data_IF_195440887246
#
_entry.id   IF_195440887246
#
_cell.length_a   1.000
_cell.length_b   1.000
_cell.length_c   1.000
_cell.angle_alpha   90.00
_cell.angle_beta   90.00
_cell.angle_gamma   90.00
#
_symmetry.space_group_name_H-M   'P 1'
#
loop_
_entity.id
_entity.type
_entity.pdbx_description
1 polymer ?
#
# COMPACT_ATOMS: atom_id res chain seq x y z
N UNK A 1 8.70 -30.49 6.44
CA UNK A 1 7.45 -30.11 5.84
C UNK A 1 7.61 -29.01 6.36
N UNK A 2 6.77 -27.95 4.99
CA UNK A 2 6.85 -26.51 6.37
C UNK A 2 5.30 -26.48 7.31
N UNK A 3 5.68 -26.15 8.28
CA UNK A 3 4.74 -25.61 9.36
C UNK A 3 4.18 -24.58 9.03
N UNK A 4 3.35 -24.05 8.44
CA UNK A 4 2.07 -22.98 8.53
C UNK A 4 1.66 -22.95 8.87
N UNK A 5 1.02 -21.94 10.09
CA UNK A 5 -0.35 -22.29 11.15
C UNK A 5 -1.41 -22.08 9.76
N UNK A 6 -1.34 -22.59 8.92
CA UNK A 6 -2.75 -22.30 8.13
C UNK A 6 -3.36 -23.64 7.75
N UNK A 7 -4.45 -23.80 7.40
CA UNK A 7 -5.46 -24.89 6.72
C UNK A 7 -4.35 -25.75 5.96
N UNK A 8 -4.40 -26.97 5.81
CA UNK A 8 -3.66 -27.36 4.91
C UNK A 8 -4.37 -27.50 3.36
N UNK A 9 -5.41 -27.36 2.69
CA UNK A 9 -5.74 -26.72 1.60
C UNK A 9 -5.01 -25.43 1.10
N UNK A 10 -5.44 -24.84 1.67
CA UNK A 10 -3.89 -23.36 1.64
C UNK A 10 -2.69 -23.21 1.03
N UNK A 11 -2.81 -24.53 1.94
CA UNK A 11 -0.54 -24.96 1.57
C UNK A 11 -1.11 -25.53 0.18
N UNK A 12 -1.73 -26.68 -0.22
CA UNK A 12 -1.25 -27.07 -1.16
C UNK A 12 -1.84 -26.07 -2.29
N UNK A 13 -2.65 -25.47 -2.31
CA UNK A 13 -2.99 -24.53 -3.39
C UNK A 13 -1.75 -23.73 -3.10
N UNK A 14 -0.89 -23.53 -2.56
CA UNK A 14 0.10 -21.60 -2.59
C UNK A 14 0.78 -23.39 -3.15
N UNK A 15 1.48 -24.12 -2.83
CA UNK A 15 2.77 -24.96 -3.66
C UNK A 15 1.95 -25.38 -4.86
N UNK A 16 0.52 -25.64 -5.62
CA UNK A 16 0.34 -25.85 -6.69
C UNK A 16 0.82 -24.69 -7.44
N UNK A 17 0.27 -23.43 -7.19
CA UNK A 17 0.65 -22.09 -7.47
C UNK A 17 1.69 -21.60 -8.02
N UNK A 18 2.54 -21.67 -6.77
CA UNK A 18 4.27 -21.92 -6.91
C UNK A 18 5.26 -22.68 -8.10
N UNK A 19 4.62 -24.02 -8.17
CA UNK A 19 5.06 -24.99 -8.81
C UNK A 19 4.15 -24.55 -10.34
N UNK A 20 3.37 -23.97 -10.60
CA UNK A 20 3.07 -23.32 -11.82
C UNK A 20 3.30 -22.36 -12.74
N UNK A 21 4.54 -21.70 -11.63
CA UNK A 21 5.33 -20.49 -12.39
C UNK A 21 6.75 -20.49 -11.96
N UNK A 22 7.40 -22.15 -11.71
CA UNK A 22 8.68 -22.49 -11.75
C UNK A 22 8.96 -22.01 -10.52
N UNK A 23 8.83 -22.03 -9.18
CA UNK A 23 9.15 -21.12 -8.20
C UNK A 23 9.63 -22.21 -7.23
N UNK A 24 10.63 -22.62 -6.66
CA UNK A 24 11.11 -23.98 -6.11
C UNK A 24 11.37 -23.06 -4.44
N UNK A 25 11.48 -24.29 -3.27
CA UNK A 25 12.05 -23.56 -2.12
C UNK A 25 13.39 -23.23 -2.01
N UNK A 26 14.04 -24.05 -3.25
CA UNK A 26 15.78 -23.88 -2.90
C UNK A 26 16.27 -22.34 -4.22
N UNK A 27 15.05 -22.36 -4.18
CA UNK A 27 15.74 -21.03 -5.20
C UNK A 27 15.22 -19.16 -4.42
N UNK A 28 14.74 -19.58 -3.05
CA UNK A 28 13.95 -18.66 -2.02
C UNK A 28 14.87 -18.75 -0.99
N UNK A 29 15.56 -17.43 -1.15
CA UNK A 29 16.53 -16.69 -0.03
C UNK A 29 15.70 -16.30 0.88
N UNK A 30 15.47 -16.96 2.29
CA UNK A 30 14.18 -16.69 3.38
C UNK A 30 15.30 -15.57 4.38
N UNK A 31 14.56 -14.42 5.14
CA UNK A 31 15.69 -14.02 6.08
C UNK A 31 14.21 -13.50 7.36
N UNK A 32 14.44 -13.55 8.37
CA UNK A 32 13.55 -12.74 9.40
C UNK A 32 14.22 -11.33 10.14
N UNK A 33 13.59 -10.57 9.90
CA UNK A 33 13.80 -9.18 9.81
C UNK A 33 12.83 -8.56 11.25
N UNK A 34 13.39 -7.46 11.64
CA UNK A 34 12.28 -7.04 12.93
C UNK A 34 11.39 -5.62 12.04
N UNK A 35 10.58 -5.77 12.67
CA UNK A 35 9.64 -4.99 11.91
C UNK A 35 9.83 -4.01 12.33
N UNK A 36 9.40 -2.74 10.97
CA UNK A 36 9.66 -1.32 11.41
C UNK A 36 8.21 -0.46 11.62
N UNK A 37 7.69 0.43 12.70
CA UNK A 37 6.88 1.35 12.61
C UNK A 37 6.66 1.32 14.05
N UNK A 38 5.66 1.87 14.46
CA UNK A 38 5.17 2.41 16.05
C UNK A 38 4.37 1.02 15.77
N UNK A 39 5.18 0.96 17.27
CA UNK A 39 5.10 -0.72 17.72
C UNK A 39 5.22 -0.47 19.26
N UNK A 40 5.01 -2.03 20.26
CA UNK A 40 4.88 -2.45 21.34
C UNK A 40 5.92 -2.98 21.23
N UNK A 41 6.17 -3.99 22.45
CA UNK A 41 7.52 -4.83 22.94
C UNK A 41 7.73 -5.33 22.10
N UNK A 42 6.49 -6.26 21.88
CA UNK A 42 6.21 -7.34 20.51
C UNK A 42 7.14 -6.87 19.24
N UNK A 43 6.42 -6.05 18.59
CA UNK A 43 7.06 -4.78 17.82
C UNK A 43 8.71 -4.94 17.35
N UNK A 44 9.13 -4.11 18.41
CA UNK A 44 10.36 -3.67 18.30
C UNK A 44 11.24 -5.31 19.04
N UNK A 45 11.01 -6.24 19.55
CA UNK A 45 11.98 -7.30 20.03
C UNK A 45 11.84 -8.56 19.21
N UNK A 46 11.21 -8.60 18.74
CA UNK A 46 11.03 -9.74 17.95
C UNK A 46 10.79 -9.98 16.28
N UNK A 47 11.87 -10.60 15.81
CA UNK A 47 11.67 -10.57 14.47
C UNK A 47 10.86 -11.39 13.71
N UNK A 48 9.79 -11.08 13.73
CA UNK A 48 8.45 -11.54 13.17
C UNK A 48 8.46 -11.00 11.52
N UNK A 49 8.72 -10.09 11.20
CA UNK A 49 8.58 -10.19 9.66
C UNK A 49 9.72 -11.10 8.97
N UNK A 50 9.05 -10.93 7.93
CA UNK A 50 9.58 -12.09 6.69
C UNK A 50 9.94 -11.37 5.67
N UNK A 51 11.17 -11.48 4.90
CA UNK A 51 11.89 -10.86 3.87
C UNK A 51 12.11 -12.21 3.20
N UNK A 52 11.87 -12.24 1.69
CA UNK A 52 11.85 -13.04 0.74
C UNK A 52 11.86 -12.47 0.02
N UNK A 53 13.27 -13.24 -1.04
CA UNK A 53 13.67 -12.94 -2.35
C UNK A 53 14.00 -14.39 -3.27
N UNK A 54 13.44 -14.19 -4.46
CA UNK A 54 13.21 -15.28 -5.31
C UNK A 54 15.02 -14.69 -5.74
N UNK A 55 15.91 -15.82 -5.77
CA UNK A 55 17.34 -15.57 -6.49
C UNK A 55 16.91 -15.00 -7.97
N UNK A 56 16.51 -16.21 -9.40
CA UNK A 56 16.35 -16.43 -10.34
C UNK A 56 15.51 -15.20 -11.21
N UNK A 57 14.63 -14.62 -10.39
CA UNK A 57 13.70 -13.36 -10.86
C UNK A 57 14.34 -12.38 -10.44
N UNK A 58 15.13 -12.36 -9.24
CA UNK A 58 15.56 -11.35 -8.33
C UNK A 58 14.28 -10.01 -7.43
N UNK A 59 13.17 -10.93 -7.50
CA UNK A 59 11.90 -10.25 -7.28
C UNK A 59 12.14 -10.47 -5.65
N UNK A 60 12.15 -9.34 -4.92
CA UNK A 60 11.98 -9.05 -3.52
C UNK A 60 10.35 -9.00 -2.86
N UNK A 61 10.13 -9.66 -1.39
CA UNK A 61 8.99 -9.07 -0.60
C UNK A 61 9.16 -9.02 0.85
N UNK A 62 8.48 -7.99 1.33
CA UNK A 62 8.79 -7.85 2.99
C UNK A 62 7.27 -7.79 3.32
N UNK A 63 6.92 -8.51 4.44
CA UNK A 63 5.76 -9.34 4.67
C UNK A 63 5.73 -9.19 6.52
N UNK A 64 4.67 -8.35 7.04
CA UNK A 64 4.84 -8.01 8.34
C UNK A 64 3.45 -8.13 9.25
N UNK A 65 2.03 -8.49 8.01
CA UNK A 65 0.58 -8.65 8.03
C UNK A 65 0.24 -9.20 10.04
N UNK A 66 1.04 -10.06 9.99
CA UNK A 66 0.49 -11.27 11.46
C UNK A 66 1.97 -11.38 12.63
N UNK A 67 1.29 -11.49 13.89
CA UNK A 67 2.15 -11.41 15.18
C UNK A 67 3.28 -12.85 15.24
N UNK A 68 2.42 -13.86 13.82
CA UNK A 68 3.14 -15.24 13.79
C UNK A 68 4.47 -15.13 13.01
N UNK A 69 5.56 -15.49 12.27
CA UNK A 69 6.53 -15.76 11.69
C UNK A 69 6.01 -16.56 11.05
N UNK A 70 4.91 -17.59 10.99
CA UNK A 70 4.93 -18.75 10.36
C UNK A 70 3.57 -18.45 9.65
N UNK A 71 2.82 -17.82 10.03
CA UNK A 71 1.51 -16.95 9.11
C UNK A 71 2.51 -16.12 8.05
N UNK A 72 3.27 -15.46 8.48
CA UNK A 72 4.11 -14.13 7.33
C UNK A 72 4.98 -15.21 6.72
N UNK A 73 5.34 -16.19 6.82
CA UNK A 73 5.88 -16.97 5.88
C UNK A 73 5.07 -17.69 4.76
N UNK A 74 3.94 -17.63 5.36
CA UNK A 74 3.16 -18.24 4.06
C UNK A 74 2.34 -17.11 3.08
N UNK A 75 2.18 -15.90 3.65
CA UNK A 75 1.77 -14.39 3.11
C UNK A 75 3.11 -14.26 2.17
N UNK A 76 3.95 -14.18 2.68
CA UNK A 76 5.27 -14.06 1.73
C UNK A 76 5.41 -14.05 0.94
N UNK A 77 5.37 -16.03 0.93
CA UNK A 77 5.18 -17.11 -0.51
C UNK A 77 3.91 -16.39 -1.53
N UNK A 78 2.84 -16.60 -0.56
CA UNK A 78 2.11 -15.86 -1.35
C UNK A 78 2.02 -14.02 -2.76
N UNK A 79 2.57 -13.89 -1.46
CA UNK A 79 2.48 -11.89 -1.94
C UNK A 79 3.63 -12.37 -3.37
N UNK A 80 5.21 -13.17 -2.83
CA UNK A 80 5.65 -13.36 -4.15
C UNK A 80 5.12 -13.93 -5.32
N UNK A 81 4.36 -14.85 -5.65
CA UNK A 81 3.59 -15.79 -6.41
C UNK A 81 2.77 -14.71 -7.10
N UNK A 82 1.91 -13.75 -6.29
CA UNK A 82 1.21 -12.56 -7.00
C UNK A 82 2.35 -12.18 -7.56
N UNK A 83 3.27 -11.53 -7.46
CA UNK A 83 4.36 -10.36 -8.02
C UNK A 83 4.93 -11.26 -9.30
N UNK A 84 4.91 -12.48 -9.05
CA UNK A 84 5.94 -13.27 -9.82
C UNK A 84 5.15 -13.10 -11.27
N UNK A 85 3.46 -13.48 -11.08
CA UNK A 85 2.59 -13.81 -11.96
C UNK A 85 2.22 -12.52 -12.59
N UNK A 86 2.09 -11.46 -11.87
CA UNK A 86 1.15 -10.32 -12.44
C UNK A 86 2.64 -9.55 -13.23
N UNK A 87 3.30 -9.63 -13.04
CA UNK A 87 4.59 -9.53 -14.24
C UNK A 87 5.12 -10.41 -15.44
N UNK A 88 4.71 -11.75 -15.00
CA UNK A 88 4.42 -12.55 -16.55
C UNK A 88 3.16 -12.48 -17.14
N UNK A 89 2.05 -12.16 -16.55
CA UNK A 89 0.55 -12.06 -17.22
C UNK A 89 0.79 -10.24 -17.78
N UNK A 90 1.73 -9.45 -17.72
CA UNK A 90 1.61 -7.94 -18.07
C UNK A 90 0.48 -6.95 -17.30
N UNK A 91 0.34 -7.53 -16.01
CA UNK A 91 -1.24 -7.35 -15.36
C UNK A 91 -0.27 -5.59 -14.54
N UNK A 92 0.49 -5.35 -14.12
CA UNK A 92 1.29 -4.71 -13.37
C UNK A 92 0.91 -3.22 -14.11
N UNK A 93 0.75 -3.30 -15.58
CA UNK A 93 0.56 -2.06 -16.20
C UNK A 93 -0.84 -1.53 -16.28
N UNK A 94 -1.76 -2.44 -16.23
CA UNK A 94 -2.99 -1.86 -15.93
C UNK A 94 -4.03 -1.69 -15.00
N UNK A 95 -3.45 -2.43 -14.18
CA UNK A 95 -3.88 -2.34 -12.28
C UNK A 95 -2.94 -0.83 -11.85
N UNK A 96 -2.06 -0.62 -12.43
CA UNK A 96 -1.19 0.67 -11.99
C UNK A 96 -2.20 1.95 -13.17
N UNK A 97 -2.50 1.63 -14.32
CA UNK A 97 -3.05 2.41 -15.00
C UNK A 97 -4.62 2.27 -14.31
N UNK A 98 -5.54 1.91 -13.63
CA UNK A 98 -6.31 1.55 -12.85
C UNK A 98 -6.62 2.77 -11.45
N UNK A 99 -5.13 2.31 -11.05
CA UNK A 99 -5.02 3.06 -9.46
C UNK A 99 -4.73 4.44 -10.20
N UNK A 100 -3.87 5.09 -10.87
CA UNK A 100 -3.65 6.07 -11.73
C UNK A 100 -5.43 7.03 -11.87
N UNK A 101 -5.90 6.47 -12.33
CA UNK A 101 -7.08 6.96 -12.47
C UNK A 101 -7.84 7.57 -11.45
N UNK A 102 -8.25 6.57 -10.50
CA UNK A 102 -8.35 6.32 -9.30
C UNK A 102 -7.97 7.57 -8.42
N UNK A 103 -6.48 7.81 -8.68
CA UNK A 103 -6.15 8.63 -7.81
C UNK A 103 -6.44 10.12 -8.17
N UNK A 104 -6.35 10.05 -9.94
CA UNK A 104 -6.39 11.43 -10.41
C UNK A 104 -7.80 11.54 -10.47
N UNK A 105 -9.14 10.72 -10.07
CA UNK A 105 -10.54 11.29 -9.77
C UNK A 105 -10.39 11.84 -8.72
N UNK A 106 -10.14 11.04 -7.51
CA UNK A 106 -9.81 11.68 -6.00
C UNK A 106 -9.37 12.99 -5.76
N UNK A 107 -8.19 13.30 -6.75
CA UNK A 107 -7.50 14.42 -6.40
C UNK A 107 -8.15 15.86 -7.59
N UNK A 108 -9.12 15.79 -8.70
CA UNK A 108 -9.98 16.74 -9.02
C UNK A 108 -11.19 16.62 -8.07
N UNK A 109 -11.73 15.61 -8.04
CA UNK A 109 -12.59 16.19 -6.36
C UNK A 109 -12.42 16.80 -5.35
N UNK A 110 -10.92 16.83 -4.90
CA UNK A 110 -10.42 17.32 -4.19
C UNK A 110 -9.97 18.85 -4.27
N UNK A 111 -9.65 19.12 -5.14
CA UNK A 111 -9.13 20.41 -6.07
C UNK A 111 -10.50 21.29 -5.92
N UNK A 112 -11.46 20.54 -7.05
CA UNK A 112 -12.97 21.64 -6.89
C UNK A 112 -13.64 21.62 -5.44
N UNK A 113 -13.46 21.01 -4.89
CA UNK A 113 -13.96 20.89 -3.16
C UNK A 113 -13.38 22.48 -2.49
N UNK A 114 -11.75 22.36 -2.71
CA UNK A 114 -11.36 23.43 -2.26
C UNK A 114 -11.12 24.87 -2.98
N UNK A 115 -11.60 24.73 -4.01
CA UNK A 115 -11.51 26.00 -4.99
C UNK A 115 -13.04 26.42 -4.73
N UNK A 116 -14.05 25.79 -4.56
CA UNK A 116 -15.94 26.44 -4.08
C UNK A 116 -15.24 26.73 -2.76
N UNK A 117 -14.54 26.31 -2.09
CA UNK A 117 -14.44 26.88 -0.19
C UNK A 117 -13.91 28.45 -0.38
N UNK A 118 -12.84 28.13 -1.19
CA UNK A 118 -12.00 29.54 -1.69
C UNK A 118 -12.53 30.71 -2.41
N UNK A 119 -13.72 30.51 -2.89
CA UNK A 119 -14.90 31.55 -3.91
C UNK A 119 -15.98 31.91 -2.67
N UNK A 120 -16.20 30.56 -1.92
CA UNK A 120 -17.20 31.28 -0.88
C UNK A 120 -16.27 32.07 0.54
N UNK A 121 -15.32 31.73 0.79
CA UNK A 121 -14.55 32.84 1.51
C UNK A 121 -14.35 34.03 0.68
N UNK A 122 -14.01 34.04 -0.30
CA UNK A 122 -13.96 35.38 -1.27
C UNK A 122 -15.00 36.47 -1.41
N UNK A 123 -16.06 35.75 -1.96
CA UNK A 123 -17.87 36.32 -1.55
C UNK A 123 -18.00 36.50 -0.38
N UNK A 124 -17.69 36.24 0.82
CA UNK A 124 -18.49 36.32 2.33
C UNK A 124 -17.09 37.86 2.73
N UNK A 125 -15.64 37.74 1.94
CA UNK A 125 -15.15 38.58 2.13
C UNK A 125 -15.28 40.04 1.74
N UNK A 126 -15.73 40.41 0.27
CA UNK A 126 -16.26 41.38 -0.65
C UNK A 126 -17.51 41.58 0.34
N UNK A 127 -18.69 40.65 0.82
CA UNK A 127 -19.45 41.07 1.36
C UNK A 127 -19.96 42.27 2.65
N UNK A 128 -18.67 41.24 3.20
CA UNK A 128 -18.01 42.24 4.37
C UNK A 128 -17.22 43.73 4.28
N UNK A 129 -16.96 43.89 3.40
CA UNK A 129 -16.17 45.00 3.06
C UNK A 129 -17.00 45.85 2.46
N UNK A 130 -18.13 45.91 1.64
CA UNK A 130 -19.37 46.36 1.20
C UNK A 130 -20.12 46.55 2.78
N UNK A 131 -20.19 45.85 3.82
CA UNK A 131 -20.84 46.68 5.18
C UNK A 131 -20.21 47.29 5.51
N UNK A 132 -18.70 47.02 6.20
CA UNK A 132 -18.09 48.21 6.27
C UNK A 132 -18.73 49.81 6.42
N UNK A 133 -18.70 50.31 7.41
CA UNK A 133 -18.93 52.04 7.53
C UNK A 133 -17.86 52.44 6.79
N UNK A 134 -18.10 53.33 5.78
CA UNK A 134 -17.44 54.33 4.58
C UNK A 134 -16.66 55.57 5.52
N UNK A 135 -15.27 55.46 5.35
CA UNK A 135 -14.35 56.00 5.88
C UNK A 135 -14.60 57.52 5.77
N UNK A 136 -15.09 58.18 6.46
CA UNK A 136 -15.56 59.93 5.57
C UNK A 136 -14.28 60.42 5.95
N UNK A 137 -13.00 60.43 4.71
CA UNK A 137 -12.31 61.74 4.17
C UNK A 137 -12.96 61.83 3.65
N UNK A 138 -13.89 63.29 3.70
CA UNK A 138 -14.06 64.19 2.73
C UNK A 138 -13.10 65.09 2.22
N UNK A 139 -11.74 65.21 1.35
CA UNK A 139 -11.26 65.73 0.99
C UNK A 139 -11.95 67.22 0.55
N UNK A 140 -12.16 68.44 1.00
CA UNK A 140 -12.81 69.69 0.42
C UNK A 140 -12.69 69.88 -0.96
#
# INVERSE_FOLDING_TARGET
MLKFAVREEKKRALEKEMRKFNIYEEDLLEKFIRASGPGGQNVNKVATCVYLKHIPSGFEVKVQKARSQGLNRFLARRELVRKIKNHILGRESEEEKRRHKIRQAKQRRSRRAKKKMLEQKRAQAQKKQLRAKPSLNNEI
#
